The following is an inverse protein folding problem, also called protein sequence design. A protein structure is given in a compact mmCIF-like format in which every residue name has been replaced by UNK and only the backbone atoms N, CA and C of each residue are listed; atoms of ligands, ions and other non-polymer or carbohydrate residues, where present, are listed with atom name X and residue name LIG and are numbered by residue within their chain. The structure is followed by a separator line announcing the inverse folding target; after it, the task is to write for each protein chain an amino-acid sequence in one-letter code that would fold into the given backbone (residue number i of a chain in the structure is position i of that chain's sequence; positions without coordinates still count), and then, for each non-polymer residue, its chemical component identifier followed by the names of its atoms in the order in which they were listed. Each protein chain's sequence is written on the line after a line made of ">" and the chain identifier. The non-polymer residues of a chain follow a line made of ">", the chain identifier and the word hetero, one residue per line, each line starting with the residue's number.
data_IF_697978244255
#
_entry.id   IF_697978244255
#
_cell.length_a   1.000
_cell.length_b   1.000
_cell.length_c   1.000
_cell.angle_alpha   90.00
_cell.angle_beta   90.00
_cell.angle_gamma   90.00
#
_symmetry.space_group_name_H-M   'P 1'
#
loop_
_entity.id
_entity.type
_entity.pdbx_description
1 polymer ?
#
# COMPACT_ATOMS: atom_id res chain seq x y z
N UNK A 1 17.88 17.16 25.13
CA UNK A 1 17.45 16.89 23.93
C UNK A 1 17.04 18.43 23.35
N UNK A 2 17.49 18.80 22.11
CA UNK A 2 17.51 20.38 21.55
C UNK A 2 16.26 20.78 21.37
N UNK A 3 14.74 20.37 21.69
CA UNK A 3 13.69 20.72 21.91
C UNK A 3 12.85 20.35 22.97
N UNK A 4 11.94 20.96 23.06
CA UNK A 4 11.13 20.63 24.55
C UNK A 4 9.94 19.21 24.18
N UNK A 5 10.31 18.53 24.87
CA UNK A 5 9.75 17.04 24.92
C UNK A 5 8.41 17.02 25.48
N UNK A 6 7.89 17.92 26.71
CA UNK A 6 6.57 17.87 26.92
C UNK A 6 6.01 18.20 25.78
N UNK A 7 6.40 18.61 24.50
CA UNK A 7 5.65 19.17 23.66
C UNK A 7 4.65 18.06 22.62
N UNK A 8 5.79 16.51 22.70
CA UNK A 8 4.95 15.32 22.31
C UNK A 8 3.50 14.73 22.48
N UNK A 9 2.94 14.50 21.82
CA UNK A 9 1.56 13.94 21.42
C UNK A 9 1.81 12.41 21.87
N UNK A 10 2.63 11.58 21.69
CA UNK A 10 3.34 10.62 21.93
C UNK A 10 3.84 10.37 23.61
N UNK A 11 3.77 9.21 24.04
CA UNK A 11 4.78 8.91 25.22
C UNK A 11 6.44 9.26 24.96
N UNK A 12 7.13 9.98 25.36
CA UNK A 12 8.50 10.34 24.87
C UNK A 12 8.93 8.70 25.03
N UNK A 13 9.04 7.79 26.31
CA UNK A 13 9.30 6.12 25.95
C UNK A 13 9.46 5.90 24.33
N UNK A 14 8.31 6.07 23.73
CA UNK A 14 8.46 5.39 22.35
C UNK A 14 9.42 6.20 21.33
N UNK A 15 10.37 7.33 21.44
CA UNK A 15 11.36 7.79 20.82
C UNK A 15 12.57 7.57 21.29
N UNK A 16 12.78 6.93 22.32
CA UNK A 16 13.91 5.91 22.73
C UNK A 16 14.41 5.15 22.04
N UNK A 17 16.02 4.91 21.94
CA UNK A 17 16.52 4.36 21.17
C UNK A 17 16.08 2.65 22.10
N UNK A 18 16.42 2.20 22.80
CA UNK A 18 16.18 1.13 23.64
C UNK A 18 14.49 0.66 23.32
N UNK A 19 13.49 1.56 23.17
CA UNK A 19 12.33 1.11 23.02
C UNK A 19 12.40 0.91 21.77
N UNK A 20 13.09 1.81 20.16
CA UNK A 20 13.11 1.32 18.97
C UNK A 20 13.06 0.04 18.20
N UNK A 21 14.56 0.24 19.14
CA UNK A 21 15.08 -1.31 19.15
C UNK A 21 14.70 -2.67 19.54
N UNK A 22 14.17 -2.73 20.60
CA UNK A 22 13.52 -3.89 21.31
C UNK A 22 12.14 -4.22 20.22
N UNK A 23 11.36 -3.26 19.92
CA UNK A 23 10.15 -3.32 18.51
C UNK A 23 11.26 -3.96 17.28
N UNK A 24 12.32 -3.37 16.97
CA UNK A 24 12.76 -3.65 15.32
C UNK A 24 13.02 -4.98 15.88
N UNK A 25 14.04 -5.40 16.79
CA UNK A 25 14.09 -6.78 16.46
C UNK A 25 12.64 -7.88 17.06
N UNK A 26 11.51 -7.51 17.70
CA UNK A 26 10.53 -8.02 18.05
C UNK A 26 9.88 -8.49 16.70
N UNK A 27 9.77 -7.87 16.38
CA UNK A 27 8.57 -7.22 14.87
C UNK A 27 9.58 -7.58 13.84
N UNK A 28 11.26 -8.00 13.81
CA UNK A 28 11.76 -8.08 13.05
C UNK A 28 11.86 -7.33 11.43
N UNK A 29 11.87 -6.01 11.36
CA UNK A 29 12.68 -5.20 10.50
C UNK A 29 13.60 -4.73 10.27
N UNK A 30 14.10 -4.58 8.74
CA UNK A 30 15.69 -4.27 8.68
C UNK A 30 15.88 -2.64 8.84
N UNK A 31 15.01 -1.98 9.48
CA UNK A 31 15.77 -0.71 9.07
C UNK A 31 15.19 0.33 10.54
N UNK A 32 15.97 1.10 11.17
CA UNK A 32 15.53 1.60 12.60
C UNK A 32 15.06 2.86 12.59
N UNK A 33 15.77 3.28 11.09
CA UNK A 33 15.72 4.69 10.50
C UNK A 33 14.48 5.04 9.93
N UNK A 34 13.96 3.81 9.35
CA UNK A 34 12.46 4.33 8.95
C UNK A 34 11.12 3.84 9.76
N UNK A 35 11.58 2.98 10.47
CA UNK A 35 10.88 2.94 12.19
C UNK A 35 10.58 4.14 12.33
N UNK A 36 11.62 4.58 13.21
CA UNK A 36 11.55 5.94 13.76
C UNK A 36 10.98 7.42 12.73
N UNK A 37 11.28 6.92 11.35
CA UNK A 37 10.55 7.93 10.79
C UNK A 37 8.97 8.26 10.32
N UNK A 38 8.92 6.79 10.66
CA UNK A 38 7.06 6.40 10.85
C UNK A 38 6.63 7.20 12.18
N UNK A 39 7.53 6.87 13.53
CA UNK A 39 6.83 7.33 14.30
C UNK A 39 6.69 9.25 14.50
N UNK A 40 7.54 9.41 13.63
CA UNK A 40 7.82 10.87 13.81
C UNK A 40 6.25 11.43 12.35
N UNK A 41 6.46 10.59 11.41
CA UNK A 41 5.71 10.73 10.94
C UNK A 41 3.56 11.24 11.48
N UNK A 42 3.68 10.09 12.35
CA UNK A 42 2.47 9.66 13.28
C UNK A 42 2.33 10.46 13.97
N UNK A 43 3.70 11.42 14.72
CA UNK A 43 3.44 12.67 15.74
C UNK A 43 2.92 14.07 14.95
N UNK A 44 4.09 14.03 14.45
CA UNK A 44 3.83 15.55 13.35
C UNK A 44 2.70 15.49 13.04
N UNK A 45 1.95 14.42 12.19
CA UNK A 45 0.34 14.34 11.67
C UNK A 45 -0.53 14.61 12.46
N UNK A 46 -0.08 14.43 14.30
CA UNK A 46 -1.23 14.39 15.36
C UNK A 46 -1.04 16.08 15.72
N UNK A 47 -0.23 16.47 15.74
CA UNK A 47 0.19 17.84 15.62
C UNK A 47 -0.55 18.68 14.77
N UNK A 48 -0.64 18.40 13.53
CA UNK A 48 -1.68 18.82 12.67
C UNK A 48 -2.93 18.81 13.33
N UNK A 49 -3.43 17.67 13.33
CA UNK A 49 -4.79 17.24 13.56
C UNK A 49 -5.07 17.98 14.72
N UNK A 50 -4.55 18.19 15.60
CA UNK A 50 -4.91 19.18 17.30
C UNK A 50 -5.45 20.09 16.42
N UNK A 51 -4.48 20.67 15.55
CA UNK A 51 -5.03 21.89 15.42
C UNK A 51 -6.14 22.39 14.23
N UNK A 52 -5.84 21.66 13.34
CA UNK A 52 -6.83 21.48 11.93
C UNK A 52 -8.04 20.77 12.53
N UNK A 53 -7.95 20.15 13.07
CA UNK A 53 -9.46 18.96 13.74
C UNK A 53 -10.06 18.17 12.94
N UNK A 54 -11.16 18.78 11.76
CA UNK A 54 -11.78 17.83 11.33
C UNK A 54 -11.73 18.84 9.93
N UNK A 55 -11.04 19.16 9.69
CA UNK A 55 -9.80 19.61 8.39
C UNK A 55 -8.95 19.14 7.48
N UNK A 56 -8.15 17.85 8.15
CA UNK A 56 -7.47 17.17 7.45
C UNK A 56 -7.64 16.06 8.36
N UNK A 57 -7.58 15.29 7.28
CA UNK A 57 -7.47 13.81 7.20
C UNK A 57 -6.24 12.93 6.54
N UNK A 58 -5.49 11.49 7.09
CA UNK A 58 -4.30 10.64 7.09
C UNK A 58 -4.94 10.28 5.49
N UNK A 59 -3.65 9.80 4.83
CA UNK A 59 -3.76 8.74 3.69
C UNK A 59 -2.38 8.37 3.74
N UNK A 60 -2.64 7.70 1.85
CA UNK A 60 -1.65 7.70 1.73
C UNK A 60 -0.93 5.96 2.19
N UNK A 61 0.45 6.00 2.57
CA UNK A 61 1.25 4.74 3.11
C UNK A 61 1.12 4.50 4.72
N UNK A 62 0.93 5.33 4.68
CA UNK A 62 0.94 5.69 6.73
C UNK A 62 -0.52 5.43 7.01
N UNK A 63 -1.69 6.04 6.39
CA UNK A 63 -2.78 5.79 6.52
C UNK A 63 -3.10 4.67 6.41
N UNK A 64 -2.47 3.57 5.18
CA UNK A 64 -2.91 2.29 5.00
C UNK A 64 -2.90 1.70 6.03
N UNK A 65 -1.25 1.25 7.15
CA UNK A 65 -1.23 1.04 7.92
C UNK A 65 -2.46 0.15 8.82
N UNK A 66 -3.03 1.50 9.44
CA UNK A 66 -4.22 1.42 10.29
C UNK A 66 -5.31 0.52 9.71
N UNK A 67 -5.31 0.10 8.64
CA UNK A 67 -6.22 -0.73 7.88
C UNK A 67 -6.02 -2.05 8.37
N UNK A 68 -4.68 -2.45 8.34
CA UNK A 68 -3.64 -3.78 8.30
C UNK A 68 -3.62 -4.17 10.15
N UNK A 69 -3.59 -5.55 10.72
CA UNK A 69 -2.67 -6.23 11.76
C UNK A 69 -1.40 -5.76 11.87
N UNK A 70 -0.64 -5.63 13.19
CA UNK A 70 0.13 -5.09 12.92
C UNK A 70 1.80 -5.89 12.23
N UNK A 71 1.71 -7.36 12.43
CA UNK A 71 2.53 -8.29 11.78
C UNK A 71 2.26 -8.25 9.89
N UNK A 72 1.43 -7.26 9.39
CA UNK A 72 1.51 -6.94 8.06
C UNK A 72 1.50 -5.62 7.87
N UNK A 73 1.68 -4.84 8.51
CA UNK A 73 1.91 -3.48 8.71
C UNK A 73 3.53 -3.60 7.91
N UNK A 74 3.70 -2.32 7.19
CA UNK A 74 5.24 -2.10 6.79
C UNK A 74 5.48 -0.36 7.26
N UNK A 75 6.78 -0.39 7.37
CA UNK A 75 7.73 0.79 7.36
C UNK A 75 6.63 2.13 6.32
N UNK A 76 6.22 3.45 6.79
CA UNK A 76 5.86 4.47 5.69
C UNK A 76 7.14 5.61 6.02
N UNK A 77 7.81 6.41 4.98
CA UNK A 77 8.69 7.58 5.53
C UNK A 77 7.88 8.83 4.88
N UNK A 78 6.66 9.04 4.72
CA UNK A 78 5.91 10.03 4.07
C UNK A 78 4.66 10.54 4.66
N UNK A 79 4.33 11.88 5.09
CA UNK A 79 3.13 12.01 5.06
C UNK A 79 2.26 12.62 4.17
N UNK A 80 1.57 11.76 3.65
CA UNK A 80 0.52 12.12 2.88
C UNK A 80 -1.35 12.46 3.18
N UNK A 81 -1.68 13.75 3.27
CA UNK A 81 -2.96 14.45 3.81
C UNK A 81 -3.76 14.82 2.98
N UNK A 82 -4.98 15.37 3.00
CA UNK A 82 -6.28 15.81 2.78
C UNK A 82 -6.28 17.02 3.66
N UNK A 83 -6.35 18.30 2.91
CA UNK A 83 -6.80 19.17 4.11
C UNK A 83 -7.86 19.94 3.32
N UNK A 84 -8.93 20.82 4.21
CA UNK A 84 -9.88 21.61 3.66
C UNK A 84 -9.55 22.96 4.31
N UNK A 85 -8.54 23.53 4.02
CA UNK A 85 -8.35 24.67 4.62
C UNK A 85 -6.69 25.10 3.50
N UNK A 86 -7.23 26.60 3.21
CA UNK A 86 -5.76 27.56 2.46
C UNK A 86 -4.38 27.24 2.92
N UNK A 87 -3.86 27.38 2.12
CA UNK A 87 -2.25 27.65 2.25
C UNK A 87 -1.98 28.11 3.05
N UNK A 88 -2.41 29.73 3.74
CA UNK A 88 -1.91 30.33 4.84
C UNK A 88 -2.02 29.76 5.85
N UNK A 89 -3.35 29.05 6.39
CA UNK A 89 -3.69 28.31 7.39
C UNK A 89 -2.64 26.68 7.74
N UNK A 90 -2.14 26.63 6.57
CA UNK A 90 -1.35 25.44 6.93
C UNK A 90 0.00 26.23 7.21
N UNK A 91 0.27 27.23 6.70
CA UNK A 91 1.94 27.62 7.01
C UNK A 91 1.51 27.89 8.67
N UNK A 92 0.75 28.52 9.19
CA UNK A 92 0.54 28.76 10.62
C UNK A 92 0.58 27.85 11.72
N UNK A 93 -0.03 26.76 10.96
CA UNK A 93 -0.66 25.69 11.64
C UNK A 93 1.55 24.85 11.76
N UNK A 94 2.36 25.24 10.66
CA UNK A 94 3.68 24.68 10.48
C UNK A 94 4.07 25.32 11.56
N UNK A 95 3.76 26.41 11.70
CA UNK A 95 4.54 27.31 12.65
C UNK A 95 4.28 27.57 13.77
N UNK A 96 3.14 27.35 14.12
CA UNK A 96 2.49 27.15 15.59
C UNK A 96 3.53 25.74 16.23
N UNK A 97 3.64 24.76 15.05
CA UNK A 97 4.14 23.32 15.46
C UNK A 97 5.74 23.51 15.83
N UNK A 98 6.63 24.73 15.41
CA UNK A 98 7.92 24.87 15.21
C UNK A 98 8.06 25.61 16.70
N UNK A 99 7.22 26.20 16.92
CA UNK A 99 7.28 27.37 18.23
C UNK A 99 6.58 26.45 18.85
N UNK A 100 5.74 25.67 19.18
CA UNK A 100 5.40 24.79 20.67
C UNK A 100 6.68 23.85 20.84
N UNK A 101 7.38 23.40 20.01
CA UNK A 101 8.56 22.66 20.12
C UNK A 101 9.76 23.25 20.77
N UNK A 102 9.85 24.60 20.35
CA UNK A 102 10.44 25.45 20.56
C UNK A 102 12.42 24.66 20.32
N UNK A 103 12.79 24.94 19.42
CA UNK A 103 14.08 24.23 18.97
C UNK A 103 14.87 25.17 19.04
N UNK A 104 16.50 24.47 19.33
CA UNK A 104 17.77 25.28 19.27
C UNK A 104 18.45 25.44 17.75
N UNK A 105 18.19 24.49 17.06
CA UNK A 105 18.63 24.26 15.69
C UNK A 105 17.71 24.13 14.33
N UNK A 106 17.05 24.26 14.25
CA UNK A 106 16.42 24.52 13.31
C UNK A 106 15.57 23.43 12.97
N UNK A 107 14.83 22.71 14.00
CA UNK A 107 14.39 21.11 14.36
C UNK A 107 12.79 22.04 14.71
N UNK A 108 12.33 20.66 13.59
CA UNK A 108 10.93 21.53 13.46
C UNK A 108 10.52 22.39 12.84
N UNK A 109 11.20 22.97 11.81
CA UNK A 109 10.90 24.14 11.12
C UNK A 109 10.69 23.71 9.54
N UNK A 110 9.49 23.90 9.05
CA UNK A 110 8.80 23.38 7.77
C UNK A 110 9.12 24.44 6.68
N UNK A 111 9.91 23.41 5.74
CA UNK A 111 10.73 24.23 4.69
C UNK A 111 9.49 23.15 3.27
N UNK A 112 9.24 24.59 2.24
CA UNK A 112 8.41 24.38 1.20
C UNK A 112 9.17 23.52 0.31
N UNK A 113 9.41 22.56 -0.50
CA UNK A 113 9.79 22.25 -1.35
C UNK A 113 9.18 23.02 -2.88
N UNK A 114 10.16 23.40 -3.44
CA UNK A 114 10.16 24.09 -4.87
C UNK A 114 10.67 23.24 -5.88
N UNK A 115 9.75 22.26 -6.20
CA UNK A 115 9.82 21.49 -7.42
C UNK A 115 10.36 22.45 -8.36
N UNK A 116 11.49 21.54 -9.44
CA UNK A 116 12.56 22.08 -10.46
C UNK A 116 11.42 22.72 -12.04
N UNK A 117 10.73 21.88 -11.85
CA UNK A 117 9.65 22.17 -12.45
C UNK A 117 8.36 22.04 -12.52
N UNK A 118 7.77 23.12 -11.73
CA UNK A 118 6.04 23.18 -11.36
C UNK A 118 5.46 22.63 -12.40
N UNK A 119 4.96 21.51 -12.42
CA UNK A 119 3.37 21.12 -12.68
C UNK A 119 2.51 22.19 -12.73
N UNK A 120 1.80 22.99 -13.83
CA UNK A 120 0.93 24.02 -13.00
C UNK A 120 0.13 23.32 -12.77
N UNK A 121 -1.00 23.88 -11.30
CA UNK A 121 -2.36 23.52 -10.93
C UNK A 121 -2.37 22.23 -10.59
N UNK A 122 -1.14 21.36 -10.35
CA UNK A 122 -1.27 20.45 -8.96
C UNK A 122 -1.69 21.21 -7.77
N UNK A 123 -3.07 21.08 -7.01
CA UNK A 123 -3.53 21.80 -5.65
C UNK A 123 -2.87 20.57 -4.41
N UNK A 124 -1.38 20.98 -4.19
CA UNK A 124 -1.01 19.84 -3.41
C UNK A 124 0.31 20.93 -3.10
N UNK A 125 0.50 20.92 -1.85
CA UNK A 125 1.97 21.93 -1.37
C UNK A 125 3.40 20.54 -0.41
N UNK A 126 4.42 20.35 -0.79
CA UNK A 126 5.20 19.15 0.11
C UNK A 126 6.07 20.31 0.87
N UNK A 127 6.39 20.35 2.04
CA UNK A 127 7.42 20.67 3.32
C UNK A 127 8.09 19.85 3.23
N UNK A 128 9.58 20.28 3.43
CA UNK A 128 10.37 19.12 4.32
C UNK A 128 10.63 19.59 6.03
N UNK A 129 10.87 18.63 7.13
CA UNK A 129 11.30 19.21 8.07
C UNK A 129 12.23 18.38 8.83
N UNK A 130 12.80 18.85 8.98
CA UNK A 130 13.92 18.23 10.46
C UNK A 130 13.20 17.44 11.69
N UNK A 131 13.59 16.44 11.79
CA UNK A 131 13.46 16.28 13.03
C UNK A 131 14.14 15.06 14.12
N UNK A 132 14.34 14.81 15.42
CA UNK A 132 15.12 14.67 16.39
C UNK A 132 15.64 12.96 15.41
N UNK A 133 16.58 12.55 15.28
CA UNK A 133 16.91 11.13 15.64
C UNK A 133 17.66 10.42 16.56
N UNK A 134 17.81 9.17 16.83
CA UNK A 134 18.15 8.41 17.42
C UNK A 134 19.25 7.32 16.60
N UNK A 135 18.68 7.43 15.63
CA UNK A 135 20.17 6.46 14.62
C UNK A 135 21.00 6.79 14.56
N UNK A 136 22.23 5.68 14.59
CA UNK A 136 23.88 6.20 14.20
C UNK A 136 23.87 6.44 12.87
N UNK A 137 25.35 6.86 12.67
CA UNK A 137 25.83 6.92 10.73
C UNK A 137 25.66 5.86 10.61
N UNK A 138 25.66 4.60 10.85
CA UNK A 138 25.42 3.58 10.04
C UNK A 138 24.33 3.13 9.60
N UNK A 139 23.15 3.38 10.46
CA UNK A 139 21.82 3.00 10.42
C UNK A 139 20.69 4.44 9.30
N UNK A 140 21.86 5.51 9.17
CA UNK A 140 21.66 6.70 8.14
C UNK A 140 22.16 6.30 7.08
N UNK A 141 22.77 5.48 6.54
CA UNK A 141 23.44 4.80 5.56
C UNK A 141 24.67 5.67 5.02
N UNK A 142 25.45 5.92 6.33
CA UNK A 142 26.85 6.55 6.18
C UNK A 142 26.37 8.55 6.07
N UNK A 143 25.52 8.76 6.52
CA UNK A 143 24.84 10.52 6.08
C UNK A 143 25.78 11.27 7.45
N UNK A 144 26.71 11.76 6.81
CA UNK A 144 27.81 12.76 8.01
C UNK A 144 26.72 13.64 8.88
N UNK A 145 25.75 13.79 8.94
CA UNK A 145 24.77 14.88 9.70
C UNK A 145 23.97 13.47 10.60
N UNK A 146 24.49 13.53 11.83
CA UNK A 146 24.04 12.32 12.93
C UNK A 146 23.06 13.25 13.74
N UNK A 147 22.08 12.94 14.56
CA UNK A 147 21.03 13.14 15.07
C UNK A 147 20.10 13.81 14.75
N UNK A 148 19.45 13.84 13.47
CA UNK A 148 18.63 14.28 13.14
C UNK A 148 17.96 13.23 11.49
N UNK A 149 16.97 13.56 10.85
CA UNK A 149 16.30 12.69 10.30
C UNK A 149 15.23 13.97 9.46
N UNK A 150 15.04 13.83 8.28
CA UNK A 150 14.02 14.86 7.88
C UNK A 150 12.68 13.87 7.19
N UNK A 151 11.63 14.55 7.88
CA UNK A 151 10.37 14.27 7.22
C UNK A 151 9.78 14.59 5.94
N UNK A 152 8.83 14.08 5.01
CA UNK A 152 8.11 14.83 4.06
C UNK A 152 6.89 15.26 4.51
N UNK A 153 5.85 16.05 4.62
CA UNK A 153 4.65 16.35 4.61
C UNK A 153 4.02 16.98 2.98
N UNK A 154 2.88 16.37 2.86
CA UNK A 154 2.57 16.31 1.52
C UNK A 154 0.75 16.90 2.04
N UNK A 155 0.40 18.06 1.49
CA UNK A 155 -0.94 18.22 1.95
C UNK A 155 -1.66 19.11 0.41
N UNK A 156 -2.78 17.55 0.38
CA UNK A 156 -3.72 17.39 -0.71
C UNK A 156 -4.61 18.43 -0.97
N UNK A 157 -5.19 19.78 -1.26
CA UNK A 157 -5.88 20.88 -1.11
C UNK A 157 -7.92 20.33 -1.69
N UNK A 158 -8.35 20.39 -0.87
CA UNK A 158 -10.02 20.45 -1.46
C UNK A 158 -10.74 21.53 -0.75
N UNK A 159 -11.69 21.69 -1.12
CA UNK A 159 -12.52 22.81 -1.44
C UNK A 159 -14.13 21.78 -0.82
N UNK A 160 -13.95 20.87 -1.05
CA UNK A 160 -14.99 19.48 -0.78
C UNK A 160 -14.65 19.29 0.57
N UNK A 161 -15.99 19.15 1.90
CA UNK A 161 -16.17 18.10 2.75
C UNK A 161 -15.04 17.33 2.78
N UNK A 162 -14.37 16.79 3.87
CA UNK A 162 -14.13 15.62 4.11
C UNK A 162 -14.57 14.38 4.90
N UNK A 163 -14.54 13.74 4.32
CA UNK A 163 -14.98 12.81 4.79
C UNK A 163 -14.22 11.65 5.75
N UNK A 164 -14.19 11.67 7.39
CA UNK A 164 -13.35 11.09 8.01
C UNK A 164 -13.84 9.92 8.73
N UNK A 165 -12.69 8.89 8.43
CA UNK A 165 -12.76 7.76 9.52
C UNK A 165 -12.03 7.96 10.80
N UNK A 166 -12.63 7.61 12.06
CA UNK A 166 -11.39 7.54 13.29
C UNK A 166 -11.33 6.47 13.83
N UNK A 167 -9.72 6.27 13.96
CA UNK A 167 -9.75 5.27 14.86
C UNK A 167 -9.02 5.41 16.18
N UNK A 168 -9.29 4.84 16.83
CA UNK A 168 -9.09 5.14 18.37
C UNK A 168 -7.95 4.16 19.06
N UNK A 169 -6.86 4.46 19.68
CA UNK A 169 -5.72 3.54 20.49
C UNK A 169 -5.92 2.36 19.18
N UNK A 170 -4.99 2.95 17.81
CA UNK A 170 -5.07 1.82 16.76
C UNK A 170 -3.72 1.22 17.17
N UNK A 171 -3.96 -0.35 16.85
CA UNK A 171 -2.62 -1.08 17.34
C UNK A 171 -1.32 -0.89 16.11
N UNK A 172 0.31 -0.37 16.35
CA UNK A 172 0.48 0.11 15.35
C UNK A 172 1.71 -0.43 15.82
N UNK A 173 2.37 -0.94 14.92
CA UNK A 173 3.82 -1.25 14.95
C UNK A 173 5.22 -0.51 15.59
N UNK A 174 5.05 1.43 15.19
CA UNK A 174 6.35 1.71 15.70
C UNK A 174 5.99 2.19 16.57
N UNK A 175 4.61 2.33 17.34
CA UNK A 175 4.49 2.86 18.45
C UNK A 175 3.21 2.25 19.29
N UNK A 176 3.11 2.24 20.79
CA UNK A 176 1.71 2.27 21.67
C UNK A 176 0.98 3.61 21.72
N UNK A 177 -0.14 3.87 21.65
CA UNK A 177 -0.86 4.69 21.61
C UNK A 177 -2.28 4.61 22.09
N UNK A 178 -2.59 5.92 22.56
CA UNK A 178 -4.66 5.74 22.65
C UNK A 178 -4.97 7.05 22.28
N UNK A 179 -4.12 7.81 21.48
CA UNK A 179 -4.22 8.52 20.22
C UNK A 179 -5.81 8.51 19.05
N UNK A 180 -6.83 9.24 18.91
CA UNK A 180 -7.34 9.15 18.20
C UNK A 180 -7.10 9.81 16.84
N UNK A 181 -6.81 8.90 15.17
CA UNK A 181 -6.19 8.96 14.08
C UNK A 181 -7.41 9.67 13.24
N UNK A 182 -7.29 10.67 12.52
CA UNK A 182 -8.43 11.17 11.41
C UNK A 182 -7.85 10.63 9.53
N UNK A 183 -8.70 9.30 9.53
CA UNK A 183 -7.99 8.81 8.45
C UNK A 183 -9.04 8.82 7.01
N UNK A 184 -8.59 9.21 6.34
CA UNK A 184 -9.17 8.68 4.94
C UNK A 184 -10.20 7.20 4.73
N UNK A 185 -11.23 7.08 4.82
CA UNK A 185 -12.41 6.11 4.66
C UNK A 185 -11.52 4.95 3.84
N UNK A 186 -11.71 4.05 4.53
CA UNK A 186 -10.54 2.15 3.69
C UNK A 186 -11.15 2.25 2.20
N UNK A 187 -12.48 2.53 2.16
CA UNK A 187 -13.18 2.05 0.56
C UNK A 187 -12.52 3.12 -0.46
N UNK A 188 -12.51 5.06 0.06
CA UNK A 188 -11.62 5.85 -0.96
C UNK A 188 -10.25 5.78 -0.97
N UNK A 189 -9.64 5.58 0.61
CA UNK A 189 -8.13 4.90 -0.13
C UNK A 189 -8.11 3.89 -0.64
N UNK A 190 -8.02 2.85 -0.88
CA UNK A 190 -8.40 1.77 -2.15
C UNK A 190 -8.41 2.59 -3.35
N UNK A 191 -9.33 3.28 -2.92
CA UNK A 191 -9.86 3.91 -4.52
C UNK A 191 -8.56 4.96 -5.35
N UNK A 192 -8.43 5.68 -3.93
CA UNK A 192 -7.17 6.45 -3.97
C UNK A 192 -5.78 5.39 -4.78
N UNK A 193 -5.71 4.73 -3.87
CA UNK A 193 -3.85 3.39 -4.42
C UNK A 193 -4.52 3.50 -5.53
N UNK A 194 -5.70 2.55 -6.24
CA UNK A 194 -6.14 2.08 -7.57
C UNK A 194 -5.36 3.70 -8.58
N UNK A 195 -5.71 4.31 -8.73
CA UNK A 195 -5.50 5.45 -9.36
C UNK A 195 -3.61 5.73 -9.45
N UNK A 196 -2.77 5.67 -9.11
CA UNK A 196 -1.39 5.16 -8.86
C UNK A 196 -1.15 4.10 -10.29
N UNK A 197 -2.02 3.14 -10.44
CA UNK A 197 -1.56 2.26 -11.39
C UNK A 197 -2.09 2.39 -13.06
N UNK A 198 -2.09 3.63 -13.16
CA UNK A 198 -1.83 3.59 -14.46
C UNK A 198 -0.70 4.59 -15.15
N UNK A 199 0.37 3.77 -15.29
CA UNK A 199 1.50 5.00 -15.30
C UNK A 199 1.59 5.79 -16.69
N UNK A 200 1.00 5.26 -17.66
CA UNK A 200 0.95 5.75 -19.57
C UNK A 200 -0.35 6.88 -19.07
N UNK A 201 -1.03 6.58 -18.57
CA UNK A 201 -2.28 7.60 -18.45
C UNK A 201 -2.54 8.42 -16.52
N UNK A 202 -2.69 8.29 -15.86
CA UNK A 202 -2.53 8.46 -14.77
C UNK A 202 -1.51 7.99 -13.76
N UNK A 203 -1.54 8.31 -12.32
CA UNK A 203 -1.18 7.86 -11.38
C UNK A 203 0.62 7.74 -11.35
N UNK A 204 1.37 6.86 -10.73
CA UNK A 204 2.77 7.14 -10.96
C UNK A 204 3.06 6.89 -12.07
N UNK A 205 4.33 7.58 -12.71
CA UNK A 205 5.36 6.96 -13.82
C UNK A 205 6.12 6.10 -13.55
N UNK A 206 6.79 5.64 -15.03
CA UNK A 206 7.51 4.17 -14.84
C UNK A 206 9.07 4.74 -14.77
N UNK A 207 9.62 5.49 -14.44
CA UNK A 207 10.33 6.21 -13.70
C UNK A 207 10.64 6.25 -11.80
N UNK A 208 9.28 5.80 -11.64
CA UNK A 208 9.11 5.86 -10.09
C UNK A 208 8.35 4.28 -9.65
N UNK A 209 9.13 3.77 -10.89
CA UNK A 209 8.52 1.96 -10.27
C UNK A 209 8.29 1.60 -9.25
N UNK A 210 9.21 2.16 -8.19
CA UNK A 210 9.84 1.17 -6.98
C UNK A 210 8.40 1.80 -6.44
N UNK A 211 7.95 2.91 -6.36
CA UNK A 211 6.33 3.44 -5.68
C UNK A 211 4.99 2.74 -6.27
N UNK A 212 5.12 2.17 -7.04
CA UNK A 212 4.35 1.42 -8.13
C UNK A 212 4.26 0.26 -7.10
N UNK A 213 5.78 0.01 -6.90
CA UNK A 213 5.41 -1.95 -5.79
C UNK A 213 4.84 -1.38 -4.56
N UNK A 214 5.11 -0.35 -3.97
CA UNK A 214 4.39 -0.11 -2.11
C UNK A 214 2.72 -0.05 -2.55
N UNK A 215 2.61 0.75 -3.92
CA UNK A 215 0.84 0.71 -3.60
C UNK A 215 0.52 -0.46 -4.28
N UNK A 216 0.98 -1.68 -5.22
CA UNK A 216 0.62 -2.88 -5.19
C UNK A 216 0.61 -3.61 -3.97
N UNK A 217 1.40 -3.13 -3.65
CA UNK A 217 1.94 -4.75 -1.78
C UNK A 217 0.54 -3.89 -1.15
N UNK A 218 0.09 -2.38 -0.35
CA UNK A 218 -0.89 -2.10 0.20
C UNK A 218 -1.90 -2.78 -0.13
N UNK A 219 -2.39 -2.44 -1.33
CA UNK A 219 -3.95 -2.85 -2.37
C UNK A 219 -3.81 -4.23 -2.15
N UNK A 220 -2.79 -5.12 -2.43
CA UNK A 220 -2.85 -6.49 -1.85
C UNK A 220 -3.28 -6.73 -0.38
N UNK A 221 -3.20 -6.38 0.70
CA UNK A 221 -3.37 -6.45 2.03
C UNK A 221 -4.40 -5.91 2.32
N UNK A 222 -4.94 -4.15 1.72
CA UNK A 222 -6.10 -3.91 2.46
C UNK A 222 -6.99 -4.70 1.95
N UNK A 223 -6.87 -5.23 0.57
CA UNK A 223 -8.41 -6.02 -0.06
C UNK A 223 -8.06 -7.59 0.98
N UNK A 224 -7.05 -8.05 0.97
CA UNK A 224 -7.13 -9.47 1.91
C UNK A 224 -7.57 -9.56 3.52
N UNK A 225 -7.30 -8.40 3.89
CA UNK A 225 -7.71 -8.34 5.37
C UNK A 225 -9.22 -7.52 5.61
N UNK A 226 -9.55 -6.60 4.74
CA UNK A 226 -10.54 -5.84 4.64
C UNK A 226 -11.99 -6.33 3.95
N UNK A 227 -11.69 -7.32 2.89
CA UNK A 227 -12.64 -8.12 1.49
C UNK A 227 -13.93 -7.85 2.27
N UNK A 228 -14.45 -8.67 3.23
CA UNK A 228 -15.96 -8.57 4.07
C UNK A 228 -16.64 -6.96 4.28
N UNK A 229 -14.99 -6.44 5.05
CA UNK A 229 -16.08 -4.80 4.95
C UNK A 229 -16.09 -3.83 3.92
N UNK A 230 -15.50 -4.02 2.55
CA UNK A 230 -15.30 -3.35 1.61
C UNK A 230 -16.36 -2.70 0.56
N UNK A 231 -16.99 -1.85 0.68
CA UNK A 231 -17.93 -1.47 -0.29
C UNK A 231 -17.12 -0.92 -1.63
N UNK A 232 -16.99 -2.12 -3.22
CA UNK A 232 -16.45 -1.53 -4.27
C UNK A 232 -17.08 -0.74 -4.98
N UNK A 233 -18.35 -0.79 -4.83
CA UNK A 233 -19.43 0.92 -5.79
C UNK A 233 -18.44 1.42 -4.91
N UNK A 234 -17.77 1.94 -3.86
CA UNK A 234 -17.65 2.84 -3.36
C UNK A 234 -15.98 3.51 -3.65
N UNK A 235 -15.46 2.02 -3.63
CA UNK A 235 -14.34 1.96 -4.20
C UNK A 235 -14.09 2.62 -5.54
N UNK A 236 -14.95 2.52 -6.44
CA UNK A 236 -14.99 2.64 -7.86
C UNK A 236 -15.60 4.15 -8.20
N UNK A 237 -16.40 4.23 -6.92
CA UNK A 237 -16.81 5.83 -6.77
C UNK A 237 -15.29 6.55 -6.98
N UNK A 238 -14.99 6.32 -5.90
CA UNK A 238 -13.93 7.01 -5.20
C UNK A 238 -12.56 7.56 -6.58
N UNK A 239 -11.94 6.09 -6.86
CA UNK A 239 -11.28 6.21 -7.85
C UNK A 239 -11.86 7.04 -9.00
N UNK A 240 -12.68 7.04 -9.59
CA UNK A 240 -13.28 7.79 -11.11
C UNK A 240 -13.52 9.09 -10.71
N UNK A 241 -13.55 9.32 -9.59
CA UNK A 241 -13.74 11.19 -8.67
C UNK A 241 -12.06 11.32 -9.06
N UNK A 242 -11.39 10.78 -8.66
CA UNK A 242 -9.72 10.73 -8.36
C UNK A 242 -8.84 10.77 -9.65
N UNK A 243 -9.41 10.11 -10.58
CA UNK A 243 -8.79 9.50 -11.99
C UNK A 243 -9.41 10.77 -12.95
N UNK A 244 -10.67 11.04 -12.56
CA UNK A 244 -10.86 12.48 -13.85
C UNK A 244 -10.23 14.01 -13.16
N UNK A 245 -10.01 13.92 -11.70
CA UNK A 245 -9.11 15.13 -11.08
C UNK A 245 -7.91 15.11 -11.73
N UNK A 246 -7.29 13.86 -11.56
CA UNK A 246 -5.98 13.67 -12.24
C UNK A 246 -5.57 14.15 -13.56
N UNK A 247 -6.43 13.30 -14.49
CA UNK A 247 -6.15 13.26 -15.95
C UNK A 247 -6.76 14.51 -16.13
N UNK A 248 -7.55 15.80 -15.91
CA UNK A 248 -7.63 16.81 -15.89
C UNK A 248 -6.59 17.67 -15.79
N UNK A 249 -5.68 17.56 -14.40
CA UNK A 249 -4.76 18.13 -14.27
C UNK A 249 -3.32 18.42 -14.81
N UNK A 250 -3.22 16.73 -15.42
CA UNK A 250 -2.44 16.65 -16.66
C UNK A 250 -2.37 16.95 -18.10
N UNK A 251 -3.94 17.40 -18.61
CA UNK A 251 -4.25 17.46 -19.45
C UNK A 251 -4.54 16.77 -20.39
N UNK A 252 -5.01 15.15 -20.32
CA UNK A 252 -4.62 14.50 -20.62
C UNK A 252 -6.57 14.15 -20.85
N UNK A 253 -6.76 13.92 -22.45
CA UNK A 253 -7.89 13.34 -23.10
C UNK A 253 -8.17 12.02 -22.84
N UNK A 254 -7.51 11.00 -21.81
CA UNK A 254 -7.88 9.73 -21.55
C UNK A 254 -8.91 9.52 -21.30
N UNK A 255 -9.35 8.96 -22.00
CA UNK A 255 -11.03 8.18 -22.09
C UNK A 255 -10.91 7.17 -20.46
N UNK A 256 -12.09 7.01 -19.54
CA UNK A 256 -11.85 6.04 -18.32
C UNK A 256 -11.68 4.45 -18.87
N UNK A 257 -11.86 4.11 -19.96
CA UNK A 257 -11.70 2.77 -20.92
C UNK A 257 -9.96 2.79 -21.29
N UNK A 258 -9.22 3.64 -21.67
CA UNK A 258 -7.95 3.84 -22.01
C UNK A 258 -7.13 3.94 -20.62
N UNK A 259 -7.60 4.57 -19.74
CA UNK A 259 -7.02 4.30 -17.86
C UNK A 259 -6.95 2.94 -17.35
N UNK A 260 -8.28 2.67 -17.53
CA UNK A 260 -8.60 1.00 -17.04
C UNK A 260 -7.45 0.27 -17.87
N UNK A 261 -7.68 0.10 -19.22
CA UNK A 261 -6.75 -0.77 -20.13
C UNK A 261 -5.22 -0.61 -19.87
N UNK A 262 -4.74 0.57 -19.35
CA UNK A 262 -3.22 0.79 -18.98
C UNK A 262 -2.93 0.73 -17.53
N UNK A 263 -3.98 0.20 -16.55
CA UNK A 263 -3.42 -0.49 -15.35
C UNK A 263 -4.34 -1.80 -15.56
N UNK A 264 -4.79 -2.51 -16.32
CA UNK A 264 -4.62 -3.66 -16.64
C UNK A 264 -3.52 -3.88 -16.61
N UNK A 265 -2.98 -3.65 -18.00
CA UNK A 265 -1.69 -3.67 -18.70
C UNK A 265 -0.66 -4.03 -17.71
N UNK A 266 -0.54 -2.83 -16.68
CA UNK A 266 0.26 -2.85 -15.89
C UNK A 266 0.20 -4.62 -14.83
N UNK A 267 -0.91 -4.77 -14.20
CA UNK A 267 -1.50 -6.17 -13.55
C UNK A 267 -0.99 -7.06 -14.34
N UNK A 268 -1.26 -6.57 -15.46
CA UNK A 268 -0.72 -8.70 -15.95
C UNK A 268 0.64 -8.31 -16.25
N UNK A 269 1.28 -7.14 -16.85
CA UNK A 269 3.17 -7.50 -16.70
C UNK A 269 3.38 -8.09 -15.11
N UNK A 270 2.95 -7.65 -14.17
CA UNK A 270 2.73 -7.97 -12.92
C UNK A 270 2.95 -9.79 -12.97
N UNK A 271 1.53 -10.21 -13.51
CA UNK A 271 1.16 -11.05 -13.44
C UNK A 271 1.88 -12.61 -14.18
N UNK A 272 3.40 -12.03 -14.53
CA UNK A 272 4.06 -12.80 -15.34
C UNK A 272 5.42 -12.74 -15.23
N UNK A 273 5.23 -12.00 -13.85
CA UNK A 273 7.25 -11.79 -13.43
C UNK A 273 7.65 -12.85 -13.24
N UNK A 274 7.32 -14.44 -12.87
CA UNK A 274 7.32 -15.64 -12.48
C UNK A 274 8.03 -16.49 -13.81
N UNK A 275 7.45 -15.66 -14.80
CA UNK A 275 7.58 -16.51 -15.99
C UNK A 275 8.74 -15.57 -16.93
N UNK A 276 8.62 -14.83 -16.74
CA UNK A 276 9.65 -13.46 -17.40
C UNK A 276 11.17 -12.99 -16.31
N UNK A 277 12.14 -13.27 -17.18
CA UNK A 277 13.50 -12.89 -16.39
C UNK A 277 13.31 -11.28 -16.59
N UNK A 278 12.54 -10.67 -16.44
CA UNK A 278 12.73 -9.28 -15.84
C UNK A 278 13.37 -8.90 -14.27
N UNK A 279 14.35 -8.66 -14.66
CA UNK A 279 15.85 -8.31 -13.61
C UNK A 279 15.41 -7.17 -12.79
N UNK A 280 14.71 -6.28 -13.80
CA UNK A 280 14.50 -4.99 -13.05
C UNK A 280 13.33 -4.41 -12.42
N UNK A 281 12.41 -5.04 -12.71
CA UNK A 281 11.28 -5.29 -11.82
C UNK A 281 11.70 -6.25 -10.45
N UNK A 282 12.31 -7.41 -10.27
CA UNK A 282 12.67 -8.34 -9.70
C UNK A 282 13.56 -7.74 -8.89
N UNK A 283 14.59 -6.36 -8.99
CA UNK A 283 15.38 -5.25 -8.15
C UNK A 283 14.41 -5.08 -7.41
N UNK A 284 13.66 -4.26 -8.29
CA UNK A 284 12.89 -3.46 -7.38
C UNK A 284 11.88 -4.07 -6.40
N UNK A 285 11.30 -4.96 -6.49
CA UNK A 285 10.94 -5.21 -5.75
C UNK A 285 11.56 -6.49 -4.33
N UNK A 286 12.42 -6.63 -5.01
CA UNK A 286 13.58 -7.04 -3.66
C UNK A 286 14.16 -5.87 -2.63
N UNK A 287 14.58 -4.63 -3.62
CA UNK A 287 14.92 -3.44 -3.05
C UNK A 287 13.74 -3.13 -2.13
N UNK A 288 12.35 -2.64 -2.66
CA UNK A 288 11.43 -2.45 -1.38
C UNK A 288 11.30 -3.40 -0.35
N UNK A 289 11.35 -5.15 -0.74
CA UNK A 289 10.53 -5.52 0.84
C UNK A 289 11.61 -5.82 1.65
N UNK A 290 13.17 -5.47 1.26
CA UNK A 290 14.54 -5.51 2.19
C UNK A 290 14.63 -4.20 3.22
N UNK A 291 13.97 -2.81 2.54
CA UNK A 291 13.62 -1.86 3.01
C UNK A 291 12.61 -1.22 3.97
N UNK A 292 11.67 -2.09 3.19
CA UNK A 292 10.18 -1.76 3.47
C UNK A 292 9.31 -2.76 4.84
N UNK A 293 9.52 -3.91 4.03
CA UNK A 293 8.73 -5.00 4.64
C UNK A 293 10.05 -5.73 5.75
N UNK A 294 9.12 -6.43 6.81
CA UNK A 294 9.37 -7.38 7.55
C UNK A 294 9.89 -9.13 6.93
N UNK A 295 10.69 -9.84 7.13
CA UNK A 295 11.53 -10.61 5.75
C UNK A 295 10.98 -11.74 6.16
N UNK A 296 9.86 -12.00 6.92
CA UNK A 296 8.72 -13.00 7.05
C UNK A 296 7.72 -12.73 6.21
N UNK A 297 7.18 -11.70 5.61
CA UNK A 297 6.17 -11.10 4.84
C UNK A 297 7.21 -11.09 3.57
N UNK A 298 8.43 -11.25 3.16
CA UNK A 298 8.74 -11.51 1.95
C UNK A 298 7.95 -12.45 1.12
N UNK A 299 7.63 -12.10 -0.14
CA UNK A 299 7.17 -12.55 -1.59
C UNK A 299 7.83 -13.03 -2.45
N UNK A 300 7.44 -14.36 -3.10
CA UNK A 300 8.66 -14.79 -3.77
C UNK A 300 7.55 -14.32 -5.50
N UNK A 301 8.40 -14.19 -6.53
CA UNK A 301 7.82 -13.79 -7.75
C UNK A 301 6.42 -14.38 -8.11
N UNK A 302 6.30 -15.70 -7.63
CA UNK A 302 5.07 -16.61 -7.93
C UNK A 302 4.31 -15.39 -7.38
N UNK A 303 3.84 -15.34 -5.86
CA UNK A 303 3.18 -14.71 -5.24
C UNK A 303 3.17 -13.48 -5.79
N UNK A 304 3.97 -12.77 -6.01
CA UNK A 304 3.68 -11.42 -6.62
C UNK A 304 3.24 -11.59 -7.83
N UNK A 305 2.94 -12.28 -9.19
CA UNK A 305 2.81 -12.65 -10.04
C UNK A 305 1.36 -12.87 -9.65
N UNK A 306 0.64 -14.13 -8.39
CA UNK A 306 -0.94 -13.61 -8.14
C UNK A 306 -1.42 -12.88 -7.72
N UNK A 307 -0.72 -11.59 -6.85
CA UNK A 307 -1.26 -10.14 -6.74
C UNK A 307 -1.96 -9.50 -7.75
N UNK A 308 -0.45 -10.09 -8.68
CA UNK A 308 -1.14 -9.08 -10.15
C UNK A 308 -1.87 -9.50 -10.92
N UNK A 309 -2.23 -10.86 -10.84
CA UNK A 309 -3.54 -11.46 -11.46
C UNK A 309 -5.06 -11.18 -10.82
N UNK A 310 -4.92 -11.26 -9.14
CA UNK A 310 -6.12 -10.70 -8.14
C UNK A 310 -6.45 -9.44 -8.53
N UNK A 311 -5.62 -8.11 -8.92
CA UNK A 311 -6.06 -6.72 -9.19
C UNK A 311 -6.19 -7.00 -10.14
N UNK A 312 -5.53 -7.47 -11.25
CA UNK A 312 -5.92 -7.19 -12.78
C UNK A 312 -7.78 -8.29 -13.00
N UNK A 313 -7.67 -9.01 -11.65
CA UNK A 313 -9.42 -9.56 -12.07
C UNK A 313 -9.85 -8.41 -11.55
N UNK A 314 -9.92 -7.76 -10.55
CA UNK A 314 -10.71 -6.91 -9.73
C UNK A 314 -11.06 -5.12 -10.81
N UNK A 315 -10.00 -4.76 -11.41
CA UNK A 315 -10.09 -3.77 -12.60
C UNK A 315 -10.62 -4.08 -13.93
N UNK A 316 -10.94 -5.41 -14.12
CA UNK A 316 -11.71 -6.16 -14.86
C UNK A 316 -12.80 -6.12 -14.48
N UNK A 317 -13.78 -6.48 -13.39
CA UNK A 317 -15.24 -6.29 -12.94
C UNK A 317 -15.17 -4.87 -12.92
N UNK A 318 -14.43 -3.63 -12.15
CA UNK A 318 -14.94 -2.39 -11.86
C UNK A 318 -14.54 -1.72 -13.20
N UNK A 319 -13.98 -1.75 -14.19
CA UNK A 319 -14.35 -1.42 -15.72
C UNK A 319 -15.19 -1.53 -16.06
N UNK A 320 -16.17 -2.72 -16.14
CA UNK A 320 -17.16 -3.08 -16.63
C UNK A 320 -18.47 -2.65 -15.44
N UNK A 321 -18.50 -1.94 -14.44
CA UNK A 321 -19.62 -1.94 -13.87
C UNK A 321 -20.13 -2.98 -12.78
N UNK A 322 -19.49 -3.70 -13.29
CA UNK A 322 -19.76 -5.58 -12.50
C UNK A 322 -19.75 -5.86 -11.26
N UNK A 323 -20.68 -6.74 -10.61
CA UNK A 323 -19.94 -7.24 -9.43
C UNK A 323 -18.77 -8.19 -8.91
N UNK A 324 -18.00 -7.47 -8.40
CA UNK A 324 -16.78 -8.17 -8.73
C UNK A 324 -16.67 -9.35 -7.28
N UNK A 325 -17.65 -9.31 -6.28
CA UNK A 325 -17.75 -9.40 -4.68
C UNK A 325 -17.25 -11.04 -4.64
N UNK A 326 -19.07 -11.56 -5.52
CA UNK A 326 -19.39 -13.02 -5.36
C UNK A 326 -18.51 -13.77 -6.28
N UNK A 327 -17.99 -13.17 -7.57
CA UNK A 327 -16.60 -14.08 -7.88
C UNK A 327 -15.62 -14.28 -7.51
N UNK A 328 -14.81 -13.22 -7.04
CA UNK A 328 -13.62 -13.18 -6.31
C UNK A 328 -13.76 -13.98 -4.95
N UNK A 329 -14.61 -13.50 -3.95
CA UNK A 329 -15.29 -14.66 -2.99
C UNK A 329 -14.80 -16.02 -3.27
N UNK A 330 -15.89 -16.23 -4.36
CA UNK A 330 -15.25 -17.97 -4.75
C UNK A 330 -14.05 -18.60 -5.18
N UNK A 331 -13.68 -17.51 -5.57
CA UNK A 331 -11.66 -17.93 -5.72
C UNK A 331 -11.15 -17.39 -4.71
N UNK A 332 -11.42 -17.15 -4.25
CA UNK A 332 -10.70 -16.76 -2.60
C UNK A 332 -10.74 -17.91 -1.56
N UNK A 333 -12.01 -18.41 -1.64
CA UNK A 333 -12.27 -20.12 -1.11
C UNK A 333 -11.68 -20.96 -2.05
N UNK A 334 -11.14 -20.92 -3.76
CA UNK A 334 -10.78 -21.96 -4.54
C UNK A 334 -9.10 -21.88 -3.61
N UNK A 335 -8.58 -20.48 -3.44
CA UNK A 335 -6.93 -20.77 -3.47
C UNK A 335 -6.96 -21.22 -1.24
N UNK A 336 -8.00 -21.24 -0.73
CA UNK A 336 -7.75 -21.84 0.45
C UNK A 336 -7.45 -23.33 0.47
N UNK A 337 -8.69 -23.59 -0.56
CA UNK A 337 -9.14 -25.04 -0.55
C UNK A 337 -7.64 -25.34 -1.48
N UNK A 338 -7.30 -25.11 -2.35
CA UNK A 338 -5.86 -25.46 -2.82
C UNK A 338 -4.45 -25.29 -2.18
N UNK A 339 -4.65 -24.83 -0.96
CA UNK A 339 -3.41 -24.92 0.40
C UNK A 339 -3.25 -26.01 0.42
N UNK A 340 -4.77 -26.91 0.72
CA UNK A 340 -4.53 -28.62 0.99
C UNK A 340 -3.88 -28.40 2.51
N UNK A 341 -4.16 -27.53 3.17
CA UNK A 341 -4.04 -27.60 4.93
C UNK A 341 -4.00 -29.03 5.85
N UNK A 342 -5.29 -29.38 5.44
CA UNK A 342 -5.97 -30.79 5.90
C UNK A 342 -4.60 -31.77 6.33
N UNK A 343 -4.18 -31.75 4.67
CA UNK A 343 -3.06 -32.54 4.45
C UNK A 343 -1.51 -32.43 5.20
N UNK A 344 -0.75 -33.72 4.84
CA UNK A 344 0.62 -32.94 5.42
C UNK A 344 1.62 -34.37 4.50
N UNK A 345 2.67 -34.03 4.27
CA UNK A 345 3.66 -34.61 3.32
C UNK A 345 3.53 -35.16 2.22
N UNK A 346 3.66 -36.48 2.04
CA UNK A 346 3.63 -36.90 0.33
C UNK A 346 2.19 -37.09 0.05
N UNK A 347 0.83 -36.87 0.73
CA UNK A 347 -0.26 -37.21 0.45
C UNK A 347 -0.73 -35.90 -0.08
N UNK A 348 -0.20 -35.12 0.39
CA UNK A 348 -0.40 -33.19 0.32
C UNK A 348 0.48 -32.96 -1.21
N UNK A 349 1.67 -33.66 -1.95
CA UNK A 349 2.10 -33.51 -2.86
C UNK A 349 1.52 -34.17 -3.94
N UNK A 350 1.05 -35.32 -3.26
CA UNK A 350 0.33 -36.38 -4.55
C UNK A 350 -1.19 -35.38 -4.93
N UNK A 351 -1.89 -35.04 -3.71
CA UNK A 351 -2.99 -34.36 -4.34
C UNK A 351 -2.65 -32.95 -5.12
N UNK A 352 -1.61 -32.76 -4.77
CA UNK A 352 -1.24 -31.22 -5.82
C UNK A 352 -0.91 -31.30 -6.78
N UNK A 353 -0.35 -32.38 -7.00
CA UNK A 353 0.31 -32.96 -8.69
C UNK A 353 -1.13 -33.47 -9.16
N UNK A 354 -1.98 -34.10 -8.80
CA UNK A 354 -2.99 -34.59 -9.50
C UNK A 354 -4.33 -33.37 -9.72
N UNK A 355 -4.17 -32.35 -9.02
CA UNK A 355 -4.71 -31.38 -9.15
C UNK A 355 -3.91 -30.43 -10.43
N UNK A 356 -3.05 -30.20 -10.60
CA UNK A 356 -2.39 -29.32 -11.34
C UNK A 356 -2.54 -30.34 -13.05
N UNK A 357 -2.12 -31.73 -12.62
CA UNK A 357 -2.70 -32.77 -14.04
C UNK A 357 -3.96 -32.39 -14.62
N UNK A 358 -4.96 -32.63 -13.53
CA UNK A 358 -6.56 -32.30 -13.70
C UNK A 358 -6.95 -31.13 -14.92
N UNK A 359 -6.62 -30.25 -14.14
CA UNK A 359 -7.01 -28.44 -14.06
C UNK A 359 -6.49 -27.75 -15.41
N UNK A 360 -5.04 -28.17 -15.38
CA UNK A 360 -4.02 -27.86 -16.70
C UNK A 360 -4.99 -28.54 -18.03
N UNK A 361 -6.09 -29.79 -18.16
CA UNK A 361 -6.17 -30.24 -19.00
C UNK A 361 -7.69 -29.77 -19.44
N UNK A 362 -8.38 -29.42 -18.62
CA UNK A 362 -10.21 -28.72 -18.35
C UNK A 362 -10.02 -27.22 -18.72
N UNK A 363 -8.72 -26.38 -18.40
CA UNK A 363 -8.82 -25.13 -18.12
C UNK A 363 -7.73 -24.13 -18.66
N UNK A 364 -6.52 -24.69 -19.20
CA UNK A 364 -5.35 -24.17 -19.64
C UNK A 364 -5.19 -23.43 -20.77
N UNK A 365 -6.89 -23.23 -22.02
CA UNK A 365 -6.65 -23.19 -22.63
C UNK A 365 -7.41 -21.36 -22.05
N UNK A 366 -7.76 -20.95 -21.59
CA UNK A 366 -8.13 -20.03 -20.63
C UNK A 366 -7.01 -19.25 -20.26
N UNK A 367 -5.88 -20.28 -20.15
CA UNK A 367 -4.65 -18.95 -19.90
C UNK A 367 -4.24 -18.38 -21.10
N UNK A 368 -3.70 -16.81 -21.01
CA UNK A 368 -3.16 -16.31 -21.73
C UNK A 368 -1.73 -16.70 -22.69
N UNK A 369 -1.27 -17.40 -21.42
CA UNK A 369 0.29 -18.10 -21.60
C UNK A 369 0.40 -19.88 -21.67
N UNK A 370 1.16 -19.94 -22.21
CA UNK A 370 1.53 -21.40 -23.21
C UNK A 370 1.84 -23.04 -21.61
N UNK A 371 1.39 -23.80 -22.49
CA UNK A 371 1.09 -24.50 -21.36
C UNK A 371 2.67 -25.30 -20.61
N UNK A 372 3.52 -24.97 -21.50
CA UNK A 372 4.77 -25.29 -20.95
C UNK A 372 5.54 -23.93 -20.05
N UNK A 373 5.03 -22.73 -19.95
CA UNK A 373 5.26 -21.81 -18.82
C UNK A 373 4.43 -21.91 -17.27
N UNK A 374 3.74 -22.72 -17.14
CA UNK A 374 2.58 -22.80 -16.61
C UNK A 374 3.09 -24.17 -15.61
N UNK A 375 3.92 -25.36 -16.43
CA UNK A 375 3.90 -26.60 -15.81
C UNK A 375 5.14 -26.25 -14.72
N UNK A 376 4.38 -27.08 -13.59
CA UNK A 376 5.46 -27.77 -11.93
C UNK A 376 4.98 -25.91 -11.53
N UNK A 377 4.50 -25.05 -11.65
CA UNK A 377 3.42 -24.14 -10.92
C UNK A 377 2.80 -24.63 -9.50
N UNK A 378 2.78 -23.62 -8.51
CA UNK A 378 2.18 -24.66 -7.79
C UNK A 378 0.25 -24.19 -8.06
N UNK A 379 -0.13 -24.92 -7.24
CA UNK A 379 -1.99 -25.04 -7.85
C UNK A 379 -2.37 -23.53 -7.83
N UNK A 380 -2.46 -22.73 -6.50
CA UNK A 380 -3.16 -21.20 -6.42
C UNK A 380 -2.50 -20.35 -7.42
N UNK A 381 -1.17 -20.57 -7.70
CA UNK A 381 -0.51 -19.84 -9.25
C UNK A 381 -0.91 -19.91 -10.73
N UNK A 382 -1.61 -21.46 -10.44
CA UNK A 382 -2.49 -22.07 -11.70
C UNK A 382 -3.72 -21.11 -11.71
N UNK A 383 -4.46 -21.50 -10.70
CA UNK A 383 -5.53 -21.32 -10.76
C UNK A 383 -5.64 -19.91 -10.93
N UNK A 384 -4.82 -18.63 -10.82
CA UNK A 384 -4.47 -17.23 -11.07
C UNK A 384 -4.04 -17.21 -12.03
N UNK A 385 -3.35 -17.83 -13.19
CA UNK A 385 -2.90 -17.48 -14.46
C UNK A 385 -4.17 -17.83 -15.62
N UNK A 386 -5.82 -18.52 -15.08
CA UNK A 386 -6.65 -19.07 -15.92
C UNK A 386 -7.51 -18.23 -15.78
N UNK A 387 -7.69 -17.75 -14.21
CA UNK A 387 -8.83 -16.73 -14.00
C UNK A 387 -9.32 -15.34 -15.01
N UNK A 388 -10.12 -15.74 -15.35
CA UNK A 388 -11.12 -14.57 -16.18
C UNK A 388 -12.55 -14.58 -15.79
N UNK A 389 -12.82 -13.33 -16.26
CA UNK A 389 -14.55 -13.00 -15.63
C UNK A 389 -15.50 -13.93 -16.41
N UNK A 390 -15.12 -14.94 -17.37
CA UNK A 390 -15.54 -15.72 -17.97
C UNK A 390 -15.38 -16.98 -17.56
N UNK A 391 -14.83 -17.47 -16.99
CA UNK A 391 -15.10 -18.85 -16.16
C UNK A 391 -14.74 -19.13 -14.88
N UNK A 392 -15.05 -17.42 -14.31
CA UNK A 392 -14.96 -17.80 -12.89
C UNK A 392 -15.43 -18.99 -12.21
N UNK A 393 -17.13 -19.01 -12.35
CA UNK A 393 -17.57 -19.81 -11.90
C UNK A 393 -17.69 -21.24 -12.10
N UNK A 394 -17.03 -21.47 -13.45
CA UNK A 394 -16.89 -23.21 -13.87
C UNK A 394 -15.85 -23.42 -13.15
N UNK A 395 -14.72 -22.41 -13.07
CA UNK A 395 -13.23 -23.11 -12.36
C UNK A 395 -13.72 -23.19 -10.87
N UNK A 396 -14.84 -22.23 -10.29
CA UNK A 396 -14.74 -22.30 -8.97
C UNK A 396 -15.75 -23.72 -8.41
N UNK A 397 -16.83 -23.89 -9.27
CA UNK A 397 -17.71 -25.43 -9.13
C UNK A 397 -16.39 -26.86 -9.44
N UNK A 398 -15.57 -26.80 -10.49
CA UNK A 398 -14.60 -27.71 -10.54
C UNK A 398 -13.67 -27.54 -9.41
N UNK A 399 -13.54 -26.96 -9.03
CA UNK A 399 -12.16 -26.61 -7.63
C UNK A 399 -12.99 -27.84 -6.34
N UNK A 400 -14.38 -27.21 -6.55
CA UNK A 400 -15.08 -27.48 -5.22
C UNK A 400 -15.57 -29.57 -5.76
N UNK A 401 -15.69 -29.95 -6.76
CA UNK A 401 -16.05 -31.02 -6.88
C UNK A 401 -14.79 -31.85 -7.30
N UNK A 402 -13.33 -31.27 -7.06
CA UNK A 402 -12.44 -32.05 -6.91
C UNK A 402 -11.83 -32.10 -5.93
N UNK A 403 -11.81 -31.22 -4.66
CA UNK A 403 -11.81 -31.39 -3.61
C UNK A 403 -12.70 -32.22 -2.93
N UNK A 404 -14.33 -32.15 -2.94
CA UNK A 404 -15.37 -33.15 -2.48
C UNK A 404 -14.88 -34.52 -2.90
N UNK A 405 -14.21 -34.95 -3.90
CA UNK A 405 -14.02 -36.28 -4.03
C UNK A 405 -13.00 -36.48 -3.58
N UNK A 406 -12.02 -36.34 -3.02
CA UNK A 406 -11.29 -36.41 -1.72
C UNK A 406 -11.56 -36.62 -0.38
N UNK A 407 -12.43 -35.86 0.17
CA UNK A 407 -12.68 -35.84 1.16
C UNK A 407 -13.38 -37.15 1.30
#
# INVERSE_FOLDING_TARGET
>A
MNFDDTALIHDRKCFDRDTLMERLEQLKFNSLARMELFLWDLEIFLQIQAILKDKIVLKGGAAAQFYLPIEYQRTSVDIDMICAVGVEEVEKVLAAIEQKFNSMDDLFRARPHKPKDPKANLPMITYYMDVPSVCTEKELFGKKITGTQEIKIEFHFTDEPLVIHRISSPDIFALETHQTYQLLPLDDLIGDKLTTLGPNTIGITTDRADEQIKQIYDISWLLKFNWENIDLQRVRKSFLARAKSEAHQRSLTAKMMDIFSDMMAQMKQLSIMDLENDKSLLKLINDFQSLYVRKELNRSPAEWAVIGAKIHLLLGYLSRNRDAKSPLDSLFQCERDLEFDYLKGAEKGQLARRFREEFSKDFEKYSDYPARVLKGKNSVRLLWAVANPDNVEKIAYWISEFVKKRT
#
